data_IF_426083582763
#
_entry.id   IF_426083582763
#
_cell.length_a   1.000
_cell.length_b   1.000
_cell.length_c   1.000
_cell.angle_alpha   90.00
_cell.angle_beta   90.00
_cell.angle_gamma   90.00
#
_symmetry.space_group_name_H-M   'P 1'
#
loop_
_entity.id
_entity.type
_entity.pdbx_description
1 polymer ?
#
# COMPACT_ATOMS: atom_id res chain seq x y z
N UNK A 1 -3.46 -8.48 -19.32
CA UNK A 1 -2.87 -8.74 -18.36
C UNK A 1 -3.64 -8.65 -17.11
N UNK A 2 -3.87 -10.03 -16.40
CA UNK A 2 -4.42 -9.17 -14.88
C UNK A 2 -4.02 -8.53 -14.12
N UNK A 3 -4.15 -7.62 -13.59
CA UNK A 3 -3.33 -6.52 -12.44
C UNK A 3 -3.27 -7.38 -11.38
N UNK A 4 -2.34 -7.86 -10.71
CA UNK A 4 -2.33 -8.91 -9.51
C UNK A 4 -2.52 -7.58 -8.51
N UNK A 5 -3.71 -7.68 -7.36
CA UNK A 5 -3.63 -6.69 -6.14
C UNK A 5 -4.01 -5.54 -6.40
N UNK A 6 -5.31 -5.22 -7.49
CA UNK A 6 -5.59 -4.03 -8.06
C UNK A 6 -6.19 -2.94 -6.80
N UNK A 7 -6.29 -3.41 -5.39
CA UNK A 7 -7.36 -2.41 -4.66
C UNK A 7 -5.95 -1.70 -3.90
N UNK A 8 -4.73 -2.68 -3.77
CA UNK A 8 -3.52 -2.48 -3.20
C UNK A 8 -2.78 -1.44 -3.98
N UNK A 9 -2.66 -1.74 -5.45
CA UNK A 9 -2.16 -0.87 -6.36
C UNK A 9 -2.94 0.28 -6.44
N UNK A 10 -3.99 0.39 -6.73
CA UNK A 10 -4.82 1.30 -6.51
C UNK A 10 -4.60 2.73 -5.55
N UNK A 11 -4.31 2.21 -4.83
CA UNK A 11 -4.59 2.92 -3.43
C UNK A 11 -2.79 3.56 -3.23
N UNK A 12 -1.86 2.70 -3.69
CA UNK A 12 -0.37 2.92 -3.81
C UNK A 12 -0.44 4.17 -4.90
N UNK A 13 -0.95 4.21 -5.70
CA UNK A 13 -0.66 5.47 -6.88
C UNK A 13 -1.56 6.24 -6.30
N UNK A 14 -2.96 6.26 -5.92
CA UNK A 14 -3.47 7.33 -5.34
C UNK A 14 -2.69 8.02 -4.63
N UNK A 15 -2.43 7.51 -2.93
CA UNK A 15 -1.69 8.09 -2.16
C UNK A 15 -0.44 8.26 -2.46
N UNK A 16 0.67 7.88 -2.86
CA UNK A 16 2.08 7.62 -2.94
C UNK A 16 2.34 8.24 -4.51
N UNK A 17 1.63 8.57 -5.45
CA UNK A 17 2.13 8.83 -7.16
C UNK A 17 3.45 9.89 -7.20
N UNK A 18 4.32 9.34 -7.98
CA UNK A 18 5.62 10.65 -8.15
C UNK A 18 5.01 11.61 -8.57
N UNK A 19 3.66 11.61 -9.82
CA UNK A 19 3.35 12.78 -10.03
C UNK A 19 2.53 13.49 -9.23
N UNK A 20 1.91 12.92 -8.34
CA UNK A 20 1.07 13.87 -7.34
C UNK A 20 1.81 14.72 -6.25
N UNK A 21 2.74 13.81 -5.61
CA UNK A 21 3.63 14.64 -4.73
C UNK A 21 3.17 15.05 -3.72
N UNK A 22 2.31 14.48 -2.83
CA UNK A 22 1.01 14.90 -1.88
C UNK A 22 1.66 15.47 -0.58
N UNK A 23 1.55 16.18 0.66
CA UNK A 23 2.23 16.43 1.23
C UNK A 23 1.92 15.18 2.41
N UNK A 24 2.65 14.80 3.16
CA UNK A 24 2.49 13.62 4.62
C UNK A 24 0.64 14.10 5.11
N UNK A 25 0.49 15.25 5.37
CA UNK A 25 -1.15 15.19 6.17
C UNK A 25 -2.18 14.64 4.92
N UNK A 26 -1.58 15.51 3.73
CA UNK A 26 -2.81 14.88 2.61
C UNK A 26 -2.70 13.17 2.06
N UNK A 27 -1.75 12.67 2.31
CA UNK A 27 -1.74 11.08 1.74
C UNK A 27 -2.27 10.12 3.16
N UNK A 28 -1.91 11.00 4.38
CA UNK A 28 -2.94 10.28 5.45
C UNK A 28 -4.65 10.44 5.57
N UNK A 29 -5.10 11.80 5.24
CA UNK A 29 -6.14 11.96 4.80
C UNK A 29 -6.80 11.09 3.66
N UNK A 30 -5.84 11.17 2.71
CA UNK A 30 -6.29 9.83 1.39
C UNK A 30 -6.76 9.24 1.84
N UNK A 31 -5.42 7.87 2.61
CA UNK A 31 -5.72 7.31 2.93
C UNK A 31 -6.80 6.64 4.39
N UNK A 32 -6.95 7.50 4.92
CA UNK A 32 -8.25 7.34 5.98
C UNK A 32 -9.78 7.39 5.06
N UNK A 33 -10.18 8.42 4.28
CA UNK A 33 -11.09 8.42 3.55
C UNK A 33 -10.90 6.86 2.42
N UNK A 34 -9.52 6.11 2.19
CA UNK A 34 -9.87 5.03 1.44
C UNK A 34 -10.03 3.80 2.36
N UNK A 35 -9.81 4.02 3.31
CA UNK A 35 -10.04 3.25 4.91
C UNK A 35 -11.53 3.12 5.05
N UNK A 36 -12.04 4.20 4.95
CA UNK A 36 -13.23 4.32 5.44
C UNK A 36 -14.47 2.99 4.77
N UNK A 37 -14.45 2.91 3.40
CA UNK A 37 -15.41 1.86 2.25
C UNK A 37 -14.64 0.26 3.33
N UNK A 38 -15.90 -0.03 4.15
CA UNK A 38 -15.14 -1.56 4.51
C UNK A 38 -15.22 -2.38 3.69
N UNK A 39 -15.54 -2.41 2.27
CA UNK A 39 -15.80 -3.38 1.36
C UNK A 39 -13.98 -3.54 0.80
N UNK A 40 -13.57 -2.03 0.39
CA UNK A 40 -12.02 -1.51 0.08
C UNK A 40 -11.36 -2.17 1.37
N UNK A 41 -11.28 -1.97 3.01
CA UNK A 41 -10.31 -2.74 3.88
C UNK A 41 -10.56 -3.97 3.74
N UNK A 42 -11.56 -4.79 3.06
CA UNK A 42 -11.65 -6.21 3.31
C UNK A 42 -10.76 -6.61 2.38
N UNK A 43 -10.88 -6.44 1.03
CA UNK A 43 -10.51 -6.56 0.02
C UNK A 43 -8.78 -6.16 0.01
N UNK A 44 -8.66 -4.93 0.74
CA UNK A 44 -6.62 -4.77 0.64
C UNK A 44 -6.17 -5.77 1.95
N UNK A 45 -7.27 -6.06 2.54
CA UNK A 45 -6.91 -7.11 3.86
C UNK A 45 -6.53 -8.50 3.26
N UNK A 46 -7.03 -8.84 2.30
CA UNK A 46 -7.43 -10.16 1.74
C UNK A 46 -6.06 -10.12 0.62
N UNK A 47 -6.08 -8.86 0.00
CA UNK A 47 -4.84 -8.82 -1.30
C UNK A 47 -3.59 -8.43 -0.36
N UNK A 48 -3.29 -8.21 1.08
CA UNK A 48 -1.75 -7.97 1.22
C UNK A 48 -1.63 -9.14 2.39
N UNK A 49 -2.56 -9.86 2.58
CA UNK A 49 -2.14 -11.44 2.88
C UNK A 49 -1.87 -12.93 1.71
N UNK A 50 -2.49 -12.34 0.49
CA UNK A 50 -1.88 -13.06 -0.59
C UNK A 50 -1.13 -12.59 -1.10
N UNK A 51 -0.76 -11.39 -0.82
CA UNK A 51 0.81 -10.69 -1.51
C UNK A 51 2.03 -11.35 -0.57
N UNK A 52 1.94 -11.37 0.94
CA UNK A 52 2.72 -12.11 2.08
C UNK A 52 2.79 -13.56 1.44
N UNK A 53 1.80 -13.97 1.34
CA UNK A 53 1.81 -15.30 0.93
C UNK A 53 2.37 -15.83 -0.12
N UNK A 54 2.87 -15.17 -1.06
CA UNK A 54 3.63 -15.37 -2.71
C UNK A 54 4.52 -15.32 -2.88
N UNK A 55 4.90 -14.32 -1.49
CA UNK A 55 6.95 -14.10 -1.84
C UNK A 55 7.07 -13.28 -2.83
N UNK A 56 6.13 -12.43 -3.36
CA UNK A 56 6.74 -10.93 -4.53
C UNK A 56 7.30 -10.21 -3.05
N UNK A 57 8.42 -9.25 -3.92
CA UNK A 57 8.94 -8.60 -3.04
C UNK A 57 8.03 -6.53 -2.57
N UNK A 58 7.91 -7.00 -1.54
CA UNK A 58 7.63 -6.03 -0.72
C UNK A 58 8.52 -4.29 -1.49
N UNK A 59 9.51 -4.36 -1.55
CA UNK A 59 10.17 -3.44 -1.91
C UNK A 59 10.54 -2.85 -3.33
N UNK A 60 10.10 -3.90 -4.49
CA UNK A 60 9.37 -3.65 -5.46
C UNK A 60 8.00 -3.15 -5.69
N UNK A 61 7.34 -3.84 -4.40
CA UNK A 61 6.01 -3.15 -4.28
C UNK A 61 5.46 -1.42 -4.07
N UNK A 62 6.74 -1.47 -3.01
CA UNK A 62 6.50 0.07 -2.28
C UNK A 62 7.53 1.08 -3.20
N UNK A 63 9.06 0.96 -4.31
CA UNK A 63 9.06 1.49 -4.65
C UNK A 63 9.83 0.87 -6.32
N UNK A 64 8.48 1.53 -7.22
CA UNK A 64 9.39 0.91 -8.30
C UNK A 64 8.37 2.44 -9.23
N UNK A 65 8.86 2.43 -10.74
CA UNK A 65 8.40 3.03 -11.81
C UNK A 65 7.31 4.25 -11.67
N UNK A 66 6.04 3.15 -11.02
CA UNK A 66 5.06 3.84 -10.86
C UNK A 66 4.96 4.94 -9.30
N UNK A 67 4.90 4.25 -8.72
CA UNK A 67 5.20 5.28 -7.33
C UNK A 67 6.62 4.85 -6.50
N UNK A 68 6.75 5.92 -5.70
CA UNK A 68 7.65 5.62 -4.85
C UNK A 68 7.45 6.10 -2.87
N UNK A 69 6.90 5.35 -2.51
CA UNK A 69 6.29 5.29 -1.10
C UNK A 69 7.39 5.85 -0.12
N UNK A 70 8.35 5.01 -0.15
CA UNK A 70 9.81 4.76 0.84
C UNK A 70 10.88 4.07 0.05
N UNK A 71 12.39 4.48 0.68
CA UNK A 71 12.91 4.05 0.36
C UNK A 71 13.21 3.42 1.64
N UNK A 72 13.77 1.61 1.32
CA UNK A 72 13.67 0.64 2.48
C UNK A 72 14.80 -0.35 1.93
N UNK A 73 15.57 -0.61 3.02
CA UNK A 73 17.26 -0.94 2.61
C UNK A 73 16.86 -2.13 2.86
N UNK A 74 15.94 -3.09 3.44
CA UNK A 74 15.47 -4.41 3.77
C UNK A 74 13.58 -4.69 3.05
N UNK A 75 13.78 -5.89 3.03
CA UNK A 75 12.18 -6.46 2.62
C UNK A 75 11.21 -6.43 3.50
N UNK A 76 11.99 -6.72 5.01
CA UNK A 76 11.44 -7.04 6.27
C UNK A 76 11.05 -5.62 6.86
N UNK A 77 11.71 -4.31 6.54
CA UNK A 77 11.45 -2.74 6.70
C UNK A 77 10.07 -2.42 5.70
N UNK A 78 10.23 -2.81 4.49
CA UNK A 78 9.05 -2.44 3.44
C UNK A 78 7.78 -3.10 4.08
N UNK A 79 7.94 -4.31 4.05
CA UNK A 79 6.84 -4.99 5.28
C UNK A 79 6.34 -4.39 6.24
N UNK A 80 6.91 -3.84 7.32
CA UNK A 80 7.21 -3.24 8.39
C UNK A 80 6.37 -1.85 8.20
N UNK A 81 6.64 -1.08 7.39
CA UNK A 81 6.15 -0.17 6.57
C UNK A 81 4.36 0.06 6.59
N UNK A 82 4.66 -1.03 5.32
CA UNK A 82 3.55 -1.32 4.86
C UNK A 82 2.45 -1.74 5.84
N UNK A 83 2.60 -2.59 6.67
CA UNK A 83 1.87 -2.58 7.84
C UNK A 83 1.64 -1.64 9.39
N UNK A 84 2.90 -0.69 9.38
CA UNK A 84 2.36 0.27 9.94
C UNK A 84 1.35 1.45 9.29
N UNK A 85 1.07 1.35 8.18
CA UNK A 85 0.19 2.32 7.29
C UNK A 85 -0.99 1.94 7.40
N UNK A 86 -0.93 0.89 6.57
CA UNK A 86 -2.35 -0.07 6.60
C UNK A 86 -2.40 -1.12 7.99
N UNK A 87 -1.99 -1.90 8.33
CA UNK A 87 -2.22 -3.03 9.42
C UNK A 87 -2.88 -2.44 10.18
N UNK A 88 -2.08 -1.62 10.96
CA UNK A 88 -3.22 -1.01 12.00
C UNK A 88 -4.37 -0.53 11.84
N UNK A 89 -4.93 0.37 10.95
CA UNK A 89 -6.13 0.70 10.40
C UNK A 89 -6.64 -1.08 9.78
N UNK A 90 -6.29 -1.75 9.31
CA UNK A 90 -6.97 -2.85 8.32
C UNK A 90 -7.30 -4.23 9.51
N UNK A 91 -6.51 -4.46 10.25
CA UNK A 91 -6.41 -5.43 11.20
C UNK A 91 -6.93 -5.17 12.10
N UNK A 92 -7.26 -3.82 12.88
CA UNK A 92 -8.19 -3.34 13.64
C UNK A 92 -9.82 -3.56 13.64
#
# INVERSE_FOLDING_TARGET
>A
MEIKYPVLRNLLISVFSVEVGLSEELEMAFTECYLQNTEVRLALRDELIAFEASGESWRELLDNESWCVAPTDSEDEAREYIMEIFGARVLS
#
